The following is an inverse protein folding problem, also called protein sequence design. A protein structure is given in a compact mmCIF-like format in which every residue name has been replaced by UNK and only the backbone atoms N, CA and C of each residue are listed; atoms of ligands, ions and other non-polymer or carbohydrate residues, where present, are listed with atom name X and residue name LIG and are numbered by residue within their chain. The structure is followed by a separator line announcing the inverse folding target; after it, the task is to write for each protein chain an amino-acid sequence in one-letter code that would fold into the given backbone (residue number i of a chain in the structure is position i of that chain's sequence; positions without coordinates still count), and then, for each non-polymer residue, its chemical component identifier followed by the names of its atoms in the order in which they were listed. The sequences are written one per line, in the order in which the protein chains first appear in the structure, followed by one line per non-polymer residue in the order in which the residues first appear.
data_IF_040240794163
#
_entry.id   IF_040240794163
#
_cell.length_a   1.000
_cell.length_b   1.000
_cell.length_c   1.000
_cell.angle_alpha   90.00
_cell.angle_beta   90.00
_cell.angle_gamma   90.00
#
_symmetry.space_group_name_H-M   'P 1'
#
loop_
_entity.id
_entity.type
_entity.pdbx_description
1 polymer ?
#
# COMPACT_ATOMS: atom_id res chain seq x y z
N UNK A 1 -5.97 12.57 -7.39
CA UNK A 1 -7.17 13.05 -6.26
C UNK A 1 -7.49 14.25 -5.33
N UNK A 2 -7.89 14.30 -5.00
CA UNK A 2 -8.37 15.77 -4.25
C UNK A 2 -7.43 17.21 -4.39
N UNK A 3 -7.02 17.02 -5.37
CA UNK A 3 -6.48 18.10 -5.91
C UNK A 3 -7.56 19.83 -6.30
N UNK A 4 -8.30 19.04 -6.66
CA UNK A 4 -9.31 20.52 -6.78
C UNK A 4 -10.16 20.64 -5.10
N UNK A 5 -10.21 20.13 -4.05
CA UNK A 5 -10.56 20.23 -2.81
C UNK A 5 -9.39 21.03 -2.13
N UNK A 6 -7.96 20.73 -2.53
CA UNK A 6 -7.12 21.56 -1.87
C UNK A 6 -6.99 22.55 -2.00
N UNK A 7 -7.17 23.08 -3.66
CA UNK A 7 -6.85 23.97 -4.39
C UNK A 7 -8.32 24.90 -3.86
N UNK A 8 -9.57 24.42 -3.63
CA UNK A 8 -10.29 25.34 -3.10
C UNK A 8 -9.99 25.53 -1.43
N UNK A 9 -9.91 24.43 -0.99
CA UNK A 9 -9.55 24.65 0.59
C UNK A 9 -7.71 25.96 0.82
N UNK A 10 -7.33 26.04 -0.24
CA UNK A 10 -6.46 26.71 -0.07
C UNK A 10 -6.84 28.28 -0.46
N UNK A 11 -7.42 28.45 -1.39
CA UNK A 11 -8.09 30.23 -2.06
C UNK A 11 -9.61 30.36 -1.51
N UNK A 12 -10.01 29.56 -0.63
CA UNK A 12 -11.42 29.99 -0.73
C UNK A 12 -12.17 29.70 0.66
N UNK A 13 -11.12 28.98 1.39
CA UNK A 13 -11.28 28.66 3.06
C UNK A 13 -11.84 26.93 3.02
N UNK A 14 -11.93 26.65 4.58
CA UNK A 14 -12.52 25.49 4.98
C UNK A 14 -14.35 25.22 4.72
N UNK A 15 -15.17 26.85 4.49
CA UNK A 15 -16.34 26.79 4.41
C UNK A 15 -16.63 26.64 3.08
N UNK A 16 -15.81 27.09 2.12
CA UNK A 16 -15.81 26.94 0.64
C UNK A 16 -16.04 25.39 0.28
N UNK A 17 -15.13 24.90 1.02
CA UNK A 17 -14.74 23.64 0.71
C UNK A 17 -15.58 22.67 0.86
N UNK A 18 -16.34 22.74 1.80
CA UNK A 18 -17.30 22.04 2.60
C UNK A 18 -18.32 21.92 1.98
N UNK A 19 -18.91 23.46 1.46
CA UNK A 19 -20.25 23.21 0.61
C UNK A 19 -19.97 23.19 -0.47
N UNK A 20 -18.70 23.29 -1.09
CA UNK A 20 -18.54 22.53 -2.53
C UNK A 20 -18.55 20.87 -2.44
N UNK A 21 -18.33 20.08 -1.59
CA UNK A 21 -18.30 18.79 -1.37
C UNK A 21 -19.44 18.08 -1.35
N UNK A 22 -20.29 19.10 -0.17
CA UNK A 22 -22.08 19.35 -0.32
C UNK A 22 -22.17 18.78 -1.25
N UNK A 23 -22.32 20.05 -2.21
CA UNK A 23 -23.08 20.14 -3.29
C UNK A 23 -23.15 19.11 -4.21
N UNK A 24 -21.55 18.85 -4.38
CA UNK A 24 -21.08 17.62 -5.45
C UNK A 24 -21.44 16.28 -4.78
N UNK A 25 -22.13 16.24 -3.19
CA UNK A 25 -22.36 14.79 -3.08
C UNK A 25 -23.89 15.05 -3.40
N UNK A 26 -24.96 16.32 -3.07
CA UNK A 26 -26.49 16.47 -3.55
C UNK A 26 -26.93 15.88 -5.05
N UNK A 27 -25.82 16.30 -5.90
CA UNK A 27 -25.94 16.02 -7.53
C UNK A 27 -25.71 15.10 -7.68
N UNK A 28 -24.33 14.43 -7.25
CA UNK A 28 -24.40 13.31 -7.57
C UNK A 28 -25.63 11.97 -7.23
N UNK A 29 -26.25 12.08 -5.58
CA UNK A 29 -26.57 11.37 -5.69
C UNK A 29 -28.09 11.49 -6.41
N UNK A 30 -28.82 12.88 -6.56
CA UNK A 30 -29.65 13.76 -7.46
C UNK A 30 -29.64 12.31 -8.87
N UNK A 31 -28.53 12.76 -9.15
CA UNK A 31 -27.98 11.93 -10.59
C UNK A 31 -28.22 10.27 -10.43
N UNK A 32 -27.78 9.69 -9.29
CA UNK A 32 -27.86 8.83 -9.76
C UNK A 32 -29.09 7.70 -9.09
N UNK A 33 -30.14 8.27 -8.59
CA UNK A 33 -31.75 8.21 -8.32
C UNK A 33 -32.48 8.17 -9.48
N UNK A 34 -31.93 9.04 -10.29
CA UNK A 34 -32.81 9.52 -11.76
C UNK A 34 -32.39 8.34 -12.92
N UNK A 35 -30.70 7.86 -12.54
CA UNK A 35 -30.38 7.39 -13.60
C UNK A 35 -30.48 5.69 -13.23
N UNK A 36 -30.20 5.49 -11.85
CA UNK A 36 -29.78 4.19 -11.54
C UNK A 36 -28.26 3.92 -11.69
N UNK A 37 -27.73 2.92 -10.72
CA UNK A 37 -26.81 2.38 -11.16
C UNK A 37 -26.53 0.73 -11.19
N UNK A 38 -26.14 -0.18 -11.77
CA UNK A 38 -25.31 -1.47 -11.11
C UNK A 38 -24.19 -1.78 -11.85
N UNK A 39 -24.25 -3.21 -11.50
CA UNK A 39 -22.69 -3.94 -11.98
C UNK A 39 -23.02 -5.23 -12.35
N UNK A 40 -23.54 -5.35 -13.73
CA UNK A 40 -23.62 -6.69 -13.62
C UNK A 40 -22.68 -7.69 -14.78
N UNK A 41 -22.47 -9.09 -14.38
CA UNK A 41 -21.78 -9.82 -14.99
C UNK A 41 -20.76 -9.54 -15.96
N UNK A 42 -21.50 -8.94 -17.41
CA UNK A 42 -21.36 -8.32 -18.18
C UNK A 42 -20.40 -7.21 -18.34
N UNK A 43 -20.56 -6.25 -17.56
CA UNK A 43 -19.29 -5.23 -17.00
C UNK A 43 -17.92 -5.90 -16.82
N UNK A 44 -17.82 -7.08 -16.16
CA UNK A 44 -16.25 -8.12 -15.88
C UNK A 44 -16.32 -8.63 -16.70
N UNK A 45 -16.89 -8.97 -17.94
CA UNK A 45 -16.51 -9.65 -19.24
C UNK A 45 -15.55 -8.69 -20.23
N UNK A 46 -14.56 -9.73 -20.06
CA UNK A 46 -12.87 -8.68 -21.24
C UNK A 46 -13.56 -9.80 -22.24
N UNK A 47 -12.94 -8.97 -23.07
CA UNK A 47 -12.85 -9.08 -24.68
C UNK A 47 -11.73 -10.25 -25.14
N UNK A 48 -12.42 -11.46 -26.02
CA UNK A 48 -11.40 -12.43 -26.46
C UNK A 48 -10.37 -12.06 -26.73
N UNK A 49 -9.81 -11.18 -27.18
CA UNK A 49 -8.62 -10.32 -27.57
C UNK A 49 -7.52 -10.07 -26.98
N UNK A 50 -8.53 -9.58 -25.43
CA UNK A 50 -7.84 -8.87 -24.68
C UNK A 50 -7.17 -10.63 -24.10
N UNK A 51 -8.17 -11.69 -23.37
CA UNK A 51 -7.56 -12.50 -22.96
C UNK A 51 -6.34 -13.38 -23.52
N UNK A 52 -6.52 -13.78 -25.06
CA UNK A 52 -5.64 -14.09 -25.89
C UNK A 52 -4.31 -13.32 -25.77
N UNK A 53 -4.41 -12.19 -25.54
CA UNK A 53 -2.81 -11.27 -25.41
C UNK A 53 -2.41 -11.58 -23.90
N UNK A 54 -2.96 -11.97 -22.89
CA UNK A 54 -3.09 -12.02 -21.70
C UNK A 54 -2.15 -13.31 -21.59
N UNK A 55 -2.54 -14.43 -22.16
CA UNK A 55 -1.99 -15.80 -22.19
C UNK A 55 -1.00 -15.87 -22.58
N UNK A 56 -0.39 -15.16 -24.06
CA UNK A 56 1.01 -14.64 -24.23
C UNK A 56 1.27 -14.17 -22.84
N UNK A 57 1.31 -13.03 -22.15
CA UNK A 57 2.14 -12.41 -21.62
C UNK A 57 2.37 -13.87 -20.50
N UNK A 58 1.09 -14.65 -20.19
CA UNK A 58 1.43 -15.68 -18.85
C UNK A 58 2.69 -16.66 -19.47
N UNK A 59 2.40 -16.96 -20.88
CA UNK A 59 3.21 -17.95 -21.39
C UNK A 59 5.19 -17.74 -21.24
N UNK A 60 5.02 -16.06 -21.81
CA UNK A 60 6.33 -15.57 -21.93
C UNK A 60 7.29 -15.21 -20.90
N UNK A 61 6.41 -15.03 -19.73
CA UNK A 61 6.72 -15.10 -18.49
C UNK A 61 7.40 -16.25 -18.05
N UNK A 62 6.36 -17.60 -18.19
CA UNK A 62 6.70 -18.69 -17.46
C UNK A 62 7.78 -19.04 -18.17
N UNK A 63 7.81 -18.59 -19.66
CA UNK A 63 9.81 -19.03 -20.11
C UNK A 63 10.71 -18.27 -19.57
N UNK A 64 10.24 -16.92 -19.38
CA UNK A 64 11.54 -15.86 -18.67
C UNK A 64 12.08 -16.94 -17.22
N UNK A 65 10.83 -17.37 -16.45
CA UNK A 65 11.23 -18.09 -15.13
C UNK A 65 11.86 -19.42 -15.10
N UNK A 66 11.21 -19.81 -16.12
CA UNK A 66 12.49 -21.17 -16.40
C UNK A 66 13.92 -21.12 -16.59
N UNK A 67 13.97 -20.00 -17.59
CA UNK A 67 15.38 -19.59 -18.00
C UNK A 67 16.21 -19.06 -16.56
N UNK A 68 15.55 -18.12 -16.08
CA UNK A 68 16.33 -18.04 -14.83
C UNK A 68 16.37 -18.71 -13.68
N UNK A 69 15.49 -19.80 -13.59
CA UNK A 69 15.80 -20.55 -12.59
C UNK A 69 17.12 -21.94 -13.58
N UNK A 70 17.17 -22.09 -14.96
CA UNK A 70 18.21 -22.92 -15.55
C UNK A 70 19.39 -22.47 -15.13
N UNK A 71 19.33 -20.93 -15.40
CA UNK A 71 20.73 -20.19 -15.16
C UNK A 71 21.06 -20.11 -14.11
N UNK A 72 20.77 -20.03 -12.89
CA UNK A 72 20.63 -20.36 -11.70
C UNK A 72 21.24 -21.24 -11.20
N UNK A 73 20.74 -22.75 -11.64
CA UNK A 73 21.26 -24.40 -11.07
C UNK A 73 22.65 -24.20 -12.04
N UNK A 74 22.53 -23.30 -13.23
CA UNK A 74 24.21 -23.70 -14.09
C UNK A 74 25.25 -22.80 -13.50
N UNK A 75 24.28 -21.99 -12.02
CA UNK A 75 25.53 -20.65 -11.76
C UNK A 75 26.27 -19.82 -12.67
N UNK A 76 25.24 -19.51 -13.60
CA UNK A 76 25.19 -17.96 -14.53
C UNK A 76 24.60 -17.01 -14.17
N UNK A 77 24.23 -17.22 -12.90
CA UNK A 77 23.09 -16.18 -12.82
C UNK A 77 23.50 -14.81 -11.72
N UNK A 78 23.44 -13.87 -12.58
CA UNK A 78 24.09 -12.57 -11.92
C UNK A 78 23.43 -12.09 -10.55
N UNK A 79 24.53 -12.45 -9.96
CA UNK A 79 24.02 -12.16 -8.28
C UNK A 79 23.79 -10.75 -7.75
N UNK A 80 23.10 -10.52 -6.92
CA UNK A 80 22.02 -9.17 -6.43
C UNK A 80 23.58 -9.29 -5.30
N UNK A 81 23.91 -7.70 -4.93
CA UNK A 81 24.63 -8.02 -3.82
C UNK A 81 23.94 -7.89 -2.87
N UNK A 82 25.16 -8.85 -2.18
CA UNK A 82 24.40 -9.36 -0.43
C UNK A 82 23.40 -10.25 -0.66
N UNK A 83 23.26 -10.66 -1.29
CA UNK A 83 22.25 -11.92 -1.84
C UNK A 83 22.61 -13.31 -2.41
N UNK A 84 22.12 -14.35 -1.51
CA UNK A 84 22.50 -15.75 -1.88
C UNK A 84 22.24 -15.69 -3.56
N UNK A 85 22.71 -17.10 -3.69
CA UNK A 85 22.22 -17.79 -5.29
C UNK A 85 20.67 -17.92 -5.33
N UNK A 86 20.08 -18.57 -4.38
CA UNK A 86 18.57 -18.75 -4.18
C UNK A 86 17.58 -17.56 -4.24
N UNK A 87 18.12 -16.68 -2.75
CA UNK A 87 17.76 -15.16 -2.96
C UNK A 87 17.43 -14.39 -4.37
N UNK A 88 18.82 -14.55 -4.73
CA UNK A 88 19.19 -13.64 -6.16
C UNK A 88 17.69 -13.75 -7.31
N UNK A 89 17.63 -15.74 -7.19
CA UNK A 89 16.59 -16.33 -8.18
C UNK A 89 14.55 -15.94 -7.88
N UNK A 90 14.99 -16.35 -6.41
CA UNK A 90 13.83 -15.76 -6.14
C UNK A 90 12.88 -14.54 -6.53
N UNK A 91 13.83 -13.39 -6.30
CA UNK A 91 13.64 -11.96 -5.98
C UNK A 91 13.70 -11.84 -7.57
N UNK A 92 14.25 -12.11 -8.65
CA UNK A 92 14.03 -11.94 -10.19
C UNK A 92 13.00 -12.92 -10.49
N UNK A 93 12.61 -13.83 -9.85
CA UNK A 93 11.27 -14.40 -10.49
C UNK A 93 10.29 -13.99 -9.98
N UNK A 94 9.89 -13.32 -8.70
CA UNK A 94 9.09 -12.48 -8.17
C UNK A 94 9.15 -11.17 -8.82
N UNK A 95 9.93 -10.67 -9.59
CA UNK A 95 9.70 -9.06 -10.41
C UNK A 95 9.24 -9.88 -11.84
N UNK A 96 9.46 -10.77 -12.87
CA UNK A 96 9.03 -11.16 -13.47
C UNK A 96 7.54 -11.26 -13.19
N UNK A 97 7.25 -12.32 -12.20
CA UNK A 97 5.76 -12.85 -12.39
C UNK A 97 4.54 -11.28 -11.67
N UNK A 98 5.30 -10.37 -11.10
CA UNK A 98 4.92 -9.14 -10.88
C UNK A 98 4.20 -8.05 -11.65
N UNK A 99 5.55 -7.87 -12.96
CA UNK A 99 5.30 -7.32 -14.15
C UNK A 99 4.59 -7.70 -15.04
N UNK A 100 3.74 -9.73 -14.87
CA UNK A 100 2.61 -9.98 -15.49
C UNK A 100 1.43 -8.92 -15.21
N UNK A 101 1.10 -8.64 -13.78
CA UNK A 101 -0.25 -8.32 -13.42
C UNK A 101 0.55 -6.73 -14.08
N UNK A 102 1.12 -6.18 -13.87
CA UNK A 102 1.32 -4.65 -14.53
C UNK A 102 0.93 -4.51 -15.93
N UNK A 103 1.54 -5.73 -16.75
CA UNK A 103 1.32 -5.41 -18.22
C UNK A 103 0.13 -5.64 -18.47
N UNK A 104 -0.68 -6.95 -18.10
CA UNK A 104 -1.96 -7.22 -18.40
C UNK A 104 -3.03 -6.28 -17.96
N UNK A 105 -2.53 -5.57 -16.76
CA UNK A 105 -3.59 -4.07 -16.45
C UNK A 105 -3.59 -3.11 -17.15
N UNK A 106 -2.26 -3.15 -17.89
CA UNK A 106 -2.28 -1.17 -19.04
C UNK A 106 -3.39 -1.78 -20.16
N UNK A 107 -3.08 -3.46 -20.48
CA UNK A 107 -3.55 -4.05 -21.49
C UNK A 107 -4.94 -3.76 -21.10
N UNK A 108 -6.15 -4.04 -20.04
CA UNK A 108 -6.86 -3.98 -19.59
C UNK A 108 -7.19 -2.88 -19.56
N UNK A 109 -6.34 -1.61 -19.56
CA UNK A 109 -6.55 -0.26 -19.46
C UNK A 109 -7.10 0.56 -20.40
N UNK A 110 -6.55 0.10 -21.38
CA UNK A 110 -6.47 0.62 -22.89
C UNK A 110 -7.84 0.15 -23.65
N UNK A 111 -8.30 -1.44 -23.26
CA UNK A 111 -9.30 -1.92 -24.07
C UNK A 111 -10.53 -1.79 -23.02
N UNK A 112 -10.67 -1.05 -22.00
CA UNK A 112 -12.25 -1.29 -21.47
C UNK A 112 -12.83 -0.31 -21.82
N UNK A 113 -14.10 -0.59 -22.10
CA UNK A 113 -14.78 0.05 -22.46
C UNK A 113 -15.40 1.40 -21.86
N UNK A 114 -15.61 2.58 -22.31
CA UNK A 114 -15.93 3.79 -22.05
C UNK A 114 -17.52 3.57 -21.19
N UNK A 115 -17.78 2.96 -21.23
CA UNK A 115 -19.80 3.09 -21.14
C UNK A 115 -19.78 2.33 -20.02
N UNK A 116 -19.08 1.32 -19.72
CA UNK A 116 -19.34 0.52 -18.44
C UNK A 116 -19.17 1.09 -16.96
N UNK A 117 -20.03 0.78 -16.49
CA UNK A 117 -20.39 1.41 -15.27
C UNK A 117 -19.25 0.82 -14.23
N UNK A 118 -18.04 0.02 -14.17
CA UNK A 118 -17.20 -0.39 -13.67
C UNK A 118 -15.82 0.66 -14.20
N UNK A 119 -15.87 0.75 -15.30
CA UNK A 119 -14.97 1.58 -15.84
C UNK A 119 -15.20 2.77 -15.26
N UNK A 120 -16.25 3.70 -15.35
CA UNK A 120 -16.36 4.76 -14.72
C UNK A 120 -16.06 4.79 -13.32
N UNK A 121 -16.35 4.13 -12.44
CA UNK A 121 -15.62 4.23 -10.93
C UNK A 121 -14.31 4.07 -10.64
N UNK A 122 -13.95 3.35 -11.79
CA UNK A 122 -12.30 3.15 -11.70
C UNK A 122 -11.55 4.62 -12.70
N UNK A 123 -12.10 5.09 -13.80
CA UNK A 123 -11.61 5.95 -14.34
C UNK A 123 -11.71 7.54 -13.22
N UNK A 124 -12.89 7.42 -12.69
CA UNK A 124 -13.35 8.71 -12.00
C UNK A 124 -12.60 8.91 -10.47
N UNK A 125 -11.99 7.48 -10.27
CA UNK A 125 -11.12 7.30 -9.00
C UNK A 125 -11.87 7.11 -7.83
N UNK A 126 -13.57 7.03 -7.76
CA UNK A 126 -13.90 6.76 -7.04
C UNK A 126 -14.12 5.93 -6.46
N UNK A 127 -14.08 4.52 -7.19
CA UNK A 127 -13.67 3.58 -6.29
C UNK A 127 -12.88 2.43 -7.08
N UNK A 128 -12.12 1.05 -6.34
CA UNK A 128 -11.99 0.32 -7.37
C UNK A 128 -9.94 0.46 -8.07
N UNK A 129 -9.58 -0.17 -8.53
CA UNK A 129 -8.50 -0.11 -9.65
C UNK A 129 -8.76 -0.78 -10.49
N UNK A 130 -7.84 -0.48 -11.72
CA UNK A 130 -7.60 -1.52 -12.77
C UNK A 130 -7.36 -2.61 -12.26
N UNK A 131 -6.25 -2.89 -11.40
CA UNK A 131 -5.96 -4.23 -10.43
C UNK A 131 -6.97 -4.94 -10.21
N UNK A 132 -7.85 -4.95 -10.16
CA UNK A 132 -9.42 -5.16 -9.51
C UNK A 132 -10.03 -5.87 -10.89
N UNK A 133 -10.28 -5.31 -12.11
CA UNK A 133 -10.51 -5.72 -13.44
C UNK A 133 -9.61 -6.62 -13.97
N UNK A 134 -8.73 -6.48 -13.43
CA UNK A 134 -6.98 -7.61 -14.02
C UNK A 134 -7.54 -8.76 -13.52
N UNK A 135 -7.60 -8.99 -11.89
CA UNK A 135 -7.72 -9.94 -11.17
C UNK A 135 -9.34 -10.57 -11.28
N UNK A 136 -10.42 -9.96 -11.49
CA UNK A 136 -11.79 -10.30 -12.24
C UNK A 136 -12.10 -10.80 -13.22
N UNK A 137 -11.17 -10.49 -14.64
CA UNK A 137 -11.37 -10.82 -16.05
C UNK A 137 -10.24 -11.15 -16.58
N UNK A 138 -8.90 -11.18 -15.96
CA UNK A 138 -7.87 -11.76 -16.76
C UNK A 138 -6.69 -12.67 -16.31
N UNK A 139 -6.25 -12.47 -14.82
CA UNK A 139 -5.57 -13.30 -13.81
C UNK A 139 -4.95 -12.61 -12.44
N UNK A 140 -5.73 -13.55 -11.54
CA UNK A 140 -5.27 -13.03 -9.82
C UNK A 140 -3.77 -12.72 -10.12
N UNK A 141 -2.58 -13.00 -10.23
CA UNK A 141 -1.23 -13.29 -10.46
C UNK A 141 -0.74 -13.89 -9.03
N UNK A 142 0.60 -13.47 -9.08
CA UNK A 142 1.14 -13.86 -8.01
C UNK A 142 0.49 -13.73 -6.50
N UNK A 143 0.75 -14.63 -5.80
CA UNK A 143 0.40 -14.74 -4.14
C UNK A 143 1.76 -14.68 -3.46
N UNK A 144 1.59 -14.03 -2.55
CA UNK A 144 2.80 -13.51 -1.55
C UNK A 144 2.43 -13.72 -0.32
N UNK A 145 2.91 -14.38 0.58
CA UNK A 145 3.45 -14.63 1.73
C UNK A 145 4.49 -13.94 2.37
N UNK A 146 4.61 -12.79 3.51
CA UNK A 146 5.68 -12.71 3.94
C UNK A 146 6.84 -11.71 2.92
N UNK A 147 6.08 -11.24 2.06
CA UNK A 147 7.32 -10.44 1.30
C UNK A 147 7.98 -11.62 0.56
N UNK A 148 7.28 -12.99 0.29
CA UNK A 148 8.24 -13.85 -0.40
C UNK A 148 7.13 -14.81 -1.20
N UNK A 149 7.14 -15.98 -2.19
CA UNK A 149 6.58 -16.47 -2.70
C UNK A 149 6.28 -17.76 -1.84
N UNK A 150 5.10 -18.24 -2.01
CA UNK A 150 4.87 -19.06 -0.82
C UNK A 150 5.52 -20.72 -1.52
N UNK A 151 6.19 -20.50 -0.24
CA UNK A 151 7.42 -22.10 -0.39
C UNK A 151 7.15 -22.74 0.71
N UNK A 152 6.06 -22.28 1.68
CA UNK A 152 5.99 -23.30 3.06
C UNK A 152 4.81 -24.29 2.41
N UNK A 153 5.11 -25.72 3.20
CA UNK A 153 4.31 -27.04 2.91
C UNK A 153 4.83 -28.17 3.36
N UNK A 154 3.99 -28.87 3.37
CA UNK A 154 4.48 -30.23 4.00
C UNK A 154 5.30 -31.00 3.22
N UNK A 155 6.46 -31.78 3.58
CA UNK A 155 7.41 -32.28 2.94
C UNK A 155 8.18 -32.04 1.78
N UNK A 156 8.75 -30.08 1.80
CA UNK A 156 9.47 -29.48 0.71
C UNK A 156 8.62 -29.68 -0.65
N UNK A 157 7.11 -29.17 -0.04
CA UNK A 157 6.37 -28.93 -1.36
C UNK A 157 5.03 -28.10 -1.26
N UNK A 158 4.19 -27.49 -1.84
CA UNK A 158 3.38 -26.29 -1.38
C UNK A 158 2.04 -27.09 -0.71
N UNK A 159 1.11 -27.86 -1.86
CA UNK A 159 0.49 -29.08 -1.87
C UNK A 159 0.71 -30.48 -2.34
N UNK A 160 -0.15 -31.39 -2.21
CA UNK A 160 0.13 -33.01 -2.61
C UNK A 160 0.33 -32.57 -4.18
N UNK A 161 -0.33 -31.66 -4.96
CA UNK A 161 -0.26 -31.55 -6.76
C UNK A 161 0.83 -31.19 -7.17
N UNK A 162 1.79 -30.81 -6.42
CA UNK A 162 3.20 -30.73 -6.98
C UNK A 162 4.25 -31.43 -6.39
N UNK A 163 5.27 -31.87 -7.00
CA UNK A 163 6.21 -32.63 -7.14
C UNK A 163 7.11 -31.82 -5.32
N UNK A 164 7.91 -32.66 -5.02
CA UNK A 164 8.78 -32.02 -3.97
C UNK A 164 9.64 -31.38 -4.84
N UNK A 165 9.98 -30.05 -4.06
CA UNK A 165 11.17 -29.50 -5.03
C UNK A 165 10.86 -28.54 -5.39
N UNK A 166 9.35 -28.37 -6.29
CA UNK A 166 8.90 -27.56 -7.40
C UNK A 166 9.17 -26.02 -7.14
N UNK A 167 9.58 -24.91 -7.82
CA UNK A 167 9.97 -23.61 -7.47
C UNK A 167 9.11 -23.19 -9.05
N UNK A 168 8.25 -23.86 -9.77
CA UNK A 168 7.71 -23.59 -10.27
C UNK A 168 6.44 -22.21 -10.35
N UNK A 169 6.08 -21.39 -11.21
CA UNK A 169 5.04 -20.98 -10.92
C UNK A 169 3.69 -20.65 -9.75
N UNK A 170 3.02 -22.10 -10.60
CA UNK A 170 2.25 -22.30 -10.28
C UNK A 170 1.96 -22.89 -8.81
N UNK A 171 3.16 -23.82 -8.67
CA UNK A 171 3.83 -24.61 -7.34
C UNK A 171 4.19 -23.63 -6.33
N UNK A 172 4.63 -22.03 -6.48
CA UNK A 172 4.57 -21.12 -5.45
C UNK A 172 3.72 -20.05 -5.23
N UNK A 173 2.16 -20.79 -6.16
CA UNK A 173 1.68 -19.38 -5.92
C UNK A 173 1.13 -18.52 -6.93
N UNK A 174 1.82 -18.47 -8.32
CA UNK A 174 1.13 -17.79 -9.26
C UNK A 174 -0.48 -18.58 -9.63
N UNK A 175 -1.34 -17.39 -9.67
CA UNK A 175 -2.69 -17.65 -9.89
C UNK A 175 -3.01 -17.71 -11.61
N UNK A 176 -2.74 -17.70 -12.47
CA UNK A 176 -3.04 -18.29 -14.09
C UNK A 176 -4.19 -17.76 -14.28
N UNK A 177 -5.51 -18.21 -13.41
CA UNK A 177 -7.10 -18.01 -13.92
C UNK A 177 -7.39 -16.92 -13.13
N UNK A 178 -8.60 -16.09 -13.73
CA UNK A 178 -9.52 -15.15 -13.37
C UNK A 178 -10.66 -15.70 -12.19
N UNK A 179 -11.29 -14.37 -11.53
CA UNK A 179 -12.02 -15.01 -10.55
C UNK A 179 -13.40 -15.06 -12.09
N UNK A 180 -13.29 -14.22 -12.80
CA UNK A 180 -14.70 -14.50 -13.82
C UNK A 180 -14.86 -15.79 -14.49
N UNK A 181 -13.38 -16.75 -15.05
CA UNK A 181 -13.52 -17.88 -14.71
C UNK A 181 -14.26 -19.09 -14.53
N UNK A 182 -13.30 -19.05 -12.50
CA UNK A 182 -13.44 -19.94 -11.50
C UNK A 182 -11.68 -20.20 -11.26
N UNK A 183 -11.51 -20.59 -10.21
CA UNK A 183 -9.91 -21.18 -10.02
C UNK A 183 -10.23 -22.61 -9.43
N UNK A 184 -8.82 -23.00 -9.91
CA UNK A 184 -8.36 -24.05 -9.38
C UNK A 184 -8.36 -24.33 -7.93
N UNK A 185 -8.81 -25.42 -7.24
CA UNK A 185 -8.45 -26.03 -5.87
C UNK A 185 -7.13 -25.42 -5.01
N UNK A 186 -5.98 -25.91 -6.11
CA UNK A 186 -4.63 -25.36 -5.46
C UNK A 186 -4.67 -23.81 -5.62
N UNK A 187 -4.94 -22.73 -6.77
CA UNK A 187 -5.15 -21.75 -6.62
C UNK A 187 -6.21 -20.67 -6.09
N UNK A 188 -7.41 -21.27 -5.31
CA UNK A 188 -7.80 -20.82 -4.39
C UNK A 188 -7.13 -21.00 -2.88
N UNK A 189 -6.75 -22.05 -3.06
CA UNK A 189 -5.95 -22.57 -1.57
C UNK A 189 -4.46 -21.65 -1.48
N UNK A 190 -3.43 -21.11 -2.37
CA UNK A 190 -3.27 -19.94 -2.29
C UNK A 190 -3.76 -18.36 -2.16
N UNK A 191 -4.69 -18.23 -2.63
CA UNK A 191 -5.86 -17.10 -2.69
C UNK A 191 -6.11 -17.06 -0.55
N UNK A 192 -6.31 -18.05 -0.50
CA UNK A 192 -6.96 -18.42 0.97
C UNK A 192 -6.33 -18.24 1.67
N UNK A 193 -4.52 -18.95 1.90
CA UNK A 193 -3.60 -18.53 3.02
C UNK A 193 -3.04 -17.25 2.80
N UNK A 194 -2.95 -16.10 1.64
CA UNK A 194 -2.33 -14.87 1.63
C UNK A 194 -3.74 -13.86 2.19
N UNK A 195 -4.75 -13.98 1.91
CA UNK A 195 -6.37 -13.20 2.43
C UNK A 195 -6.18 -13.92 3.68
N UNK A 196 -5.73 -14.53 4.18
CA UNK A 196 -5.67 -15.34 5.57
C UNK A 196 -4.69 -14.44 6.49
N UNK A 197 -3.55 -14.21 5.86
CA UNK A 197 -2.71 -13.81 6.65
C UNK A 197 -2.76 -12.04 6.36
N UNK A 198 -3.61 -11.45 5.34
CA UNK A 198 -3.76 -10.43 5.32
C UNK A 198 -5.02 -9.64 6.91
N UNK A 199 -5.38 -10.64 7.03
CA UNK A 199 -6.81 -10.36 7.62
C UNK A 199 -6.22 -10.45 9.49
N UNK A 200 -4.95 -11.28 9.51
CA UNK A 200 -4.31 -11.73 10.60
C UNK A 200 -3.06 -10.71 10.72
N UNK A 201 -2.77 -9.85 10.10
CA UNK A 201 -1.44 -8.92 10.19
C UNK A 201 -2.40 -7.85 10.34
N UNK A 202 -3.41 -7.29 9.58
CA UNK A 202 -4.52 -6.07 10.42
C UNK A 202 -4.95 -6.10 11.55
N UNK A 203 -5.47 -7.30 12.21
CA UNK A 203 -6.01 -7.62 13.02
C UNK A 203 -4.85 -7.59 14.24
N UNK A 204 -3.45 -7.90 13.84
CA UNK A 204 -2.18 -7.84 14.98
C UNK A 204 -1.78 -6.63 15.02
N UNK A 205 -1.88 -5.87 13.97
CA UNK A 205 -1.13 -4.23 14.14
C UNK A 205 -2.07 -3.24 14.79
N UNK A 206 -3.52 -3.21 14.84
CA UNK A 206 -4.34 -2.41 15.32
C UNK A 206 -4.22 -2.36 16.61
N UNK A 207 -3.91 -3.47 17.13
CA UNK A 207 -3.32 -3.18 19.20
C UNK A 207 -2.32 -2.47 19.03
N UNK A 208 -1.62 -2.82 18.29
CA UNK A 208 0.02 -1.99 17.95
C UNK A 208 -0.12 -0.49 18.48
N UNK A 209 -0.35 0.08 17.37
CA UNK A 209 -0.87 1.35 16.64
C UNK A 209 -1.95 1.89 17.76
N UNK A 210 -2.72 1.36 18.64
CA UNK A 210 -3.87 1.83 19.74
C UNK A 210 -2.57 2.06 21.11
N UNK A 211 -1.95 0.91 21.48
CA UNK A 211 -1.08 0.60 22.30
C UNK A 211 0.05 2.12 22.05
N UNK A 212 0.60 2.48 21.16
CA UNK A 212 1.47 3.74 20.79
C UNK A 212 0.98 4.98 21.10
N UNK A 213 -0.23 4.95 20.39
CA UNK A 213 -1.39 6.09 21.02
C UNK A 213 -1.42 6.11 22.27
N UNK A 214 -1.76 5.46 22.60
CA UNK A 214 -1.86 5.21 24.03
C UNK A 214 -0.86 5.69 25.14
N UNK A 215 0.56 5.70 24.82
CA UNK A 215 1.62 5.59 25.34
C UNK A 215 1.69 6.94 25.17
N UNK A 216 1.85 7.61 23.47
CA UNK A 216 1.72 8.95 23.44
C UNK A 216 0.65 9.99 24.37
N UNK A 217 -0.05 9.33 24.13
CA UNK A 217 -1.19 10.48 25.24
C UNK A 217 -0.82 10.52 26.48
N UNK A 218 -0.22 9.83 27.11
CA UNK A 218 0.08 9.38 28.74
C UNK A 218 1.06 10.17 28.55
N UNK A 219 1.91 10.43 27.26
CA UNK A 219 3.32 11.18 27.57
C UNK A 219 2.90 12.41 27.58
N UNK A 220 2.03 13.15 26.79
CA UNK A 220 2.14 14.31 26.57
C UNK A 220 0.92 15.55 26.88
N UNK A 221 -0.43 14.45 27.46
CA UNK A 221 -1.37 14.90 27.81
C UNK A 221 -1.06 16.01 29.04
N UNK A 222 -0.05 16.32 29.50
CA UNK A 222 -0.36 17.79 30.34
C UNK A 222 0.58 18.90 29.51
N UNK A 223 0.48 18.51 28.56
CA UNK A 223 1.05 19.84 27.75
C UNK A 223 -0.20 20.88 27.24
N UNK A 224 0.39 22.08 27.39
CA UNK A 224 -0.53 22.96 27.09
C UNK A 224 0.48 24.28 26.47
N UNK A 225 -0.91 24.81 25.87
CA UNK A 225 -0.52 26.73 25.68
C UNK A 225 -0.51 27.26 27.15
N UNK A 226 0.44 28.32 27.51
CA UNK A 226 0.53 29.19 28.55
C UNK A 226 -0.04 30.47 27.89
N UNK A 227 -0.47 31.40 28.79
CA UNK A 227 -0.72 32.96 28.15
C UNK A 227 0.18 33.73 27.42
N UNK A 228 1.68 33.29 28.09
CA UNK A 228 3.24 33.95 26.87
C UNK A 228 2.91 33.57 26.34
N UNK A 229 2.49 32.29 25.12
CA UNK A 229 2.56 31.55 23.98
C UNK A 229 3.49 30.10 24.25
N UNK A 230 4.23 29.95 25.56
CA UNK A 230 5.10 29.05 25.39
C UNK A 230 4.23 27.13 25.69
N UNK A 231 4.68 26.87 25.29
CA UNK A 231 4.01 25.14 25.66
C UNK A 231 4.67 24.97 26.93
N UNK A 232 4.04 23.93 28.01
CA UNK A 232 4.18 23.60 29.36
C UNK A 232 3.96 22.49 29.83
N UNK A 233 4.29 21.31 30.46
CA UNK A 233 4.11 20.69 31.19
C UNK A 233 3.21 21.45 32.58
N UNK A 234 3.12 20.20 33.58
CA UNK A 234 2.11 19.80 34.58
C UNK A 234 3.24 20.96 35.52
N UNK A 235 4.19 20.87 35.50
CA UNK A 235 5.47 21.37 36.29
C UNK A 235 6.44 22.50 35.85
N UNK A 236 5.30 23.25 35.18
CA UNK A 236 5.49 24.53 34.56
C UNK A 236 6.83 24.49 33.84
N UNK A 237 7.50 23.58 33.46
CA UNK A 237 8.88 23.56 32.34
C UNK A 237 8.73 23.82 31.19
N UNK A 238 8.81 24.66 30.64
CA UNK A 238 8.70 25.19 29.23
C UNK A 238 9.14 23.91 28.41
N UNK A 239 8.71 23.17 27.51
CA UNK A 239 9.05 22.14 26.49
C UNK A 239 9.16 23.17 25.21
N UNK A 240 8.40 24.03 24.36
CA UNK A 240 8.56 24.97 23.84
C UNK A 240 8.41 26.47 23.97
N UNK A 241 8.91 26.98 22.77
CA UNK A 241 8.81 28.78 23.45
C UNK A 241 7.62 29.26 22.66
N UNK A 242 7.71 28.78 21.71
CA UNK A 242 6.63 28.92 21.16
C UNK A 242 6.20 27.47 20.03
N UNK A 243 4.67 27.36 20.16
CA UNK A 243 4.02 25.76 19.93
C UNK A 243 4.05 25.83 17.86
N UNK A 244 4.52 24.86 17.55
CA UNK A 244 5.06 24.64 16.47
C UNK A 244 6.25 25.28 15.95
N UNK A 245 7.20 26.15 16.90
CA UNK A 245 8.13 27.30 16.42
C UNK A 245 7.53 28.47 15.83
N UNK A 246 6.01 28.76 15.06
CA UNK A 246 5.35 29.57 14.39
C UNK A 246 4.19 30.13 15.68
N UNK A 247 4.05 29.15 16.38
CA UNK A 247 2.52 30.00 17.22
C UNK A 247 1.04 29.94 16.93
N UNK A 248 1.35 29.38 15.27
CA UNK A 248 -0.19 29.37 14.55
C UNK A 248 -0.72 28.26 15.19
N UNK A 249 -2.52 28.63 15.17
CA UNK A 249 -3.14 27.53 15.29
C UNK A 249 -3.37 26.41 13.95
N UNK A 250 -2.64 25.09 13.93
CA UNK A 250 -2.94 24.25 12.41
C UNK A 250 -4.34 24.13 12.22
N UNK A 251 -5.31 24.03 12.97
CA UNK A 251 -6.46 24.02 12.41
C UNK A 251 -7.06 25.23 11.48
N UNK A 252 -6.68 26.68 11.71
CA UNK A 252 -6.61 27.36 10.76
C UNK A 252 -5.13 28.45 10.21
N UNK A 253 -4.64 27.19 9.81
CA UNK A 253 -3.46 27.56 8.94
C UNK A 253 -3.33 28.62 8.03
N UNK A 254 -4.55 28.49 7.39
CA UNK A 254 -4.81 29.90 6.29
C UNK A 254 -5.23 30.94 6.67
N UNK A 255 -5.98 31.27 8.28
CA UNK A 255 -5.74 32.38 8.77
C UNK A 255 -4.88 33.35 8.96
N UNK A 256 -3.67 32.47 9.49
CA UNK A 256 -2.37 32.74 10.59
C UNK A 256 -2.37 32.92 11.69
N UNK A 257 -4.02 32.85 12.15
CA UNK A 257 -4.04 32.85 13.76
C UNK A 257 -3.49 32.29 14.79
N UNK A 258 -3.23 32.39 15.11
CA UNK A 258 -2.38 32.63 16.32
C UNK A 258 -3.46 31.27 17.89
N UNK A 259 -2.18 30.20 17.89
CA UNK A 259 -2.98 29.31 19.06
C UNK A 259 -3.42 29.94 20.53
N UNK A 260 -4.53 29.34 20.84
CA UNK A 260 -5.46 30.05 21.98
C UNK A 260 -4.85 29.73 23.30
N UNK A 261 -4.08 30.79 24.10
CA UNK A 261 -4.00 30.14 25.24
C UNK A 261 -4.87 29.22 26.21
N UNK A 262 -4.52 27.82 26.58
CA UNK A 262 -4.96 26.88 27.19
C UNK A 262 -5.09 25.73 26.24
N UNK A 263 -4.67 25.84 25.22
CA UNK A 263 -5.20 24.46 24.27
C UNK A 263 -4.45 23.21 24.37
N UNK A 264 -5.15 22.19 24.77
CA UNK A 264 -4.16 20.89 25.07
C UNK A 264 -3.47 20.35 24.29
N UNK A 265 -2.48 21.27 23.51
CA UNK A 265 -1.50 20.76 22.50
C UNK A 265 -1.21 19.23 22.34
N UNK A 266 -0.58 19.18 23.57
CA UNK A 266 -0.77 17.52 23.82
C UNK A 266 -0.96 16.56 23.45
N UNK A 267 -2.42 16.35 24.01
CA UNK A 267 -3.65 15.93 23.40
C UNK A 267 -3.67 15.59 21.85
N UNK A 268 -4.27 16.70 21.13
CA UNK A 268 -4.25 17.03 19.63
C UNK A 268 -3.45 16.51 18.61
N UNK A 269 -1.61 16.70 19.41
CA UNK A 269 -0.67 16.01 18.56
C UNK A 269 -0.66 14.60 18.57
N UNK A 270 -0.74 14.10 19.71
CA UNK A 270 -1.11 12.48 20.42
C UNK A 270 -2.51 11.93 19.52
N UNK A 271 -3.20 12.76 19.22
CA UNK A 271 -4.32 12.16 18.18
C UNK A 271 -3.84 12.27 17.18
N UNK A 272 -2.86 13.47 16.56
CA UNK A 272 -2.69 13.23 15.21
C UNK A 272 -1.65 12.53 14.87
N UNK A 273 -0.67 11.76 15.62
CA UNK A 273 -0.02 10.87 14.92
C UNK A 273 -1.16 9.47 15.45
N UNK A 274 -1.96 9.53 16.77
CA UNK A 274 -2.87 8.16 16.68
C UNK A 274 -3.14 7.92 15.42
N UNK A 275 -3.95 8.85 15.14
CA UNK A 275 -4.99 8.57 13.42
C UNK A 275 -4.15 8.14 12.52
N UNK A 276 -3.10 8.53 12.28
CA UNK A 276 -2.38 8.61 10.68
C UNK A 276 -1.37 7.04 11.13
N UNK A 277 -1.19 6.76 12.31
CA UNK A 277 -0.48 5.51 12.41
C UNK A 277 -1.84 4.53 12.33
N UNK A 278 -3.12 4.32 12.96
CA UNK A 278 -3.56 3.79 12.44
C UNK A 278 -4.19 3.36 10.83
N UNK A 279 -4.14 4.12 10.37
CA UNK A 279 -3.96 4.06 8.22
C UNK A 279 -3.23 3.65 8.03
N UNK A 280 -1.80 3.61 8.39
CA UNK A 280 -0.47 2.67 8.16
C UNK A 280 -0.82 1.42 8.38
N UNK A 281 -1.44 1.34 9.17
CA UNK A 281 -1.82 -0.52 9.08
C UNK A 281 -2.34 -1.08 7.83
N UNK A 282 -3.28 -0.54 7.20
CA UNK A 282 -3.90 -1.07 5.92
C UNK A 282 -2.96 -0.88 4.53
N UNK A 283 -2.18 -0.15 4.69
CA UNK A 283 -1.23 0.29 3.38
C UNK A 283 -0.06 -0.59 2.82
N UNK A 284 0.39 -1.91 3.83
CA UNK A 284 1.35 -2.38 3.72
C UNK A 284 1.75 -3.44 2.70
N UNK A 285 0.27 -3.66 1.91
CA UNK A 285 0.40 -4.95 0.69
C UNK A 285 1.11 -4.81 -0.43
N UNK A 286 1.70 -3.59 -0.91
CA UNK A 286 1.56 -3.47 -2.76
C UNK A 286 2.76 -3.37 -2.99
N UNK A 287 4.03 -3.70 -2.05
CA UNK A 287 5.46 -2.92 -2.44
C UNK A 287 6.31 -4.80 -2.51
N UNK A 288 5.85 -5.93 -2.68
CA UNK A 288 6.29 -6.81 -2.76
C UNK A 288 7.13 -7.21 -4.52
N UNK A 289 8.51 -7.68 -4.48
CA UNK A 289 8.97 -7.82 -5.54
C UNK A 289 10.44 -6.48 -6.54
N UNK A 290 10.07 -4.91 -5.13
CA UNK A 290 11.09 -4.42 -5.98
C UNK A 290 11.98 -4.11 -4.83
N UNK A 291 13.60 -4.82 -5.39
CA UNK A 291 14.57 -5.01 -4.86
C UNK A 291 14.78 -4.02 -4.06
N UNK A 292 14.38 -2.95 -4.20
CA UNK A 292 14.48 -1.85 -2.67
C UNK A 292 15.34 -1.74 -1.61
N UNK A 293 16.43 -1.37 -0.90
CA UNK A 293 16.95 -1.90 0.17
C UNK A 293 15.55 -1.98 0.77
N UNK A 294 15.22 -3.29 1.91
CA UNK A 294 13.84 -3.33 2.99
C UNK A 294 14.41 -2.46 3.96
N UNK A 295 14.27 -0.96 4.04
CA UNK A 295 13.78 0.04 4.77
C UNK A 295 12.52 -0.45 5.59
N UNK A 296 12.85 -0.38 6.99
CA UNK A 296 11.81 -0.39 7.91
C UNK A 296 10.65 0.69 7.74
N UNK A 297 9.28 0.86 6.97
CA UNK A 297 8.74 1.68 6.70
C UNK A 297 6.98 1.46 7.55
N UNK A 298 7.06 2.73 7.60
CA UNK A 298 5.05 2.78 8.58
C UNK A 298 5.03 2.64 9.81
N UNK A 299 4.65 2.18 10.16
CA UNK A 299 4.13 1.79 11.97
C UNK A 299 5.33 1.20 12.21
N UNK A 300 5.76 0.22 11.96
CA UNK A 300 7.32 0.17 12.74
C UNK A 300 8.21 0.84 13.12
N UNK A 301 8.46 1.74 12.18
CA UNK A 301 9.45 2.66 11.49
C UNK A 301 9.45 3.89 12.94
N UNK A 302 8.08 4.08 12.58
CA UNK A 302 7.54 5.08 13.92
C UNK A 302 7.56 4.33 15.27
N UNK A 303 7.42 3.20 15.24
CA UNK A 303 7.43 2.82 16.86
C UNK A 303 8.86 3.04 16.93
N UNK A 304 10.25 3.06 16.36
CA UNK A 304 11.81 2.62 16.07
C UNK A 304 11.98 3.89 16.81
N UNK A 305 11.61 5.14 16.11
CA UNK A 305 11.54 6.66 16.44
C UNK A 305 10.90 7.25 17.88
N UNK A 306 10.04 6.71 18.37
CA UNK A 306 9.36 7.08 19.30
C UNK A 306 10.21 6.35 20.52
N UNK A 307 10.51 5.06 20.27
CA UNK A 307 11.18 4.48 21.43
C UNK A 307 12.37 4.71 21.38
N UNK A 308 13.29 5.76 20.38
CA UNK A 308 14.09 6.00 20.38
C UNK A 308 15.32 4.73 20.29
N UNK A 309 14.87 4.09 19.40
CA UNK A 309 16.05 3.03 19.43
C UNK A 309 17.58 2.91 18.75
N UNK A 310 18.32 2.41 19.92
CA UNK A 310 19.80 2.73 19.26
C UNK A 310 20.47 2.40 18.13
N UNK A 311 19.36 0.71 17.94
CA UNK A 311 19.71 0.05 16.26
C UNK A 311 18.78 -0.04 16.08
N UNK A 312 18.46 0.67 14.84
CA UNK A 312 17.21 0.23 13.95
C UNK A 312 17.04 -1.01 13.31
N UNK A 313 16.13 -1.45 12.82
CA UNK A 313 15.56 -2.88 12.49
C UNK A 313 16.69 -2.93 11.31
N UNK A 314 16.76 -1.79 10.23
CA UNK A 314 17.49 -1.78 9.02
C UNK A 314 18.53 -0.58 8.73
N UNK A 315 19.25 -0.97 9.56
CA UNK A 315 20.24 0.54 9.40
C UNK A 315 20.28 0.36 8.09
N UNK A 316 20.72 2.31 7.61
CA UNK A 316 21.29 2.95 6.77
C UNK A 316 21.86 3.76 6.73
N UNK A 317 23.01 3.57 5.51
CA UNK A 317 23.93 4.96 5.10
C UNK A 317 23.79 5.35 3.70
N UNK A 318 24.05 6.51 3.86
CA UNK A 318 24.15 7.60 2.68
C UNK A 318 25.54 8.06 2.63
N UNK A 319 26.17 7.67 1.41
CA UNK A 319 27.18 8.33 1.19
C UNK A 319 27.61 9.33 0.03
N UNK A 320 27.40 10.57 -0.11
CA UNK A 320 27.47 11.49 -0.76
C UNK A 320 28.79 11.60 -1.73
N UNK A 321 29.09 11.56 -2.76
CA UNK A 321 30.22 11.27 -3.64
C UNK A 321 30.62 12.90 -3.82
N UNK A 322 31.44 13.53 -3.71
CA UNK A 322 32.05 14.89 -4.04
C UNK A 322 31.30 14.85 -5.94
N UNK A 323 31.22 16.38 -6.14
CA UNK A 323 30.50 16.46 -7.26
C UNK A 323 31.69 15.94 -8.74
N UNK A 324 33.04 15.90 -8.19
CA UNK A 324 34.57 15.59 -9.65
C UNK A 324 33.72 13.58 -9.07
N UNK A 325 33.11 13.20 -9.18
CA UNK A 325 32.97 11.72 -8.71
C UNK A 325 31.70 11.55 -9.07
N UNK A 326 31.08 11.88 -9.58
CA UNK A 326 29.09 11.97 -10.29
C UNK A 326 29.46 12.01 -11.32
N UNK A 327 29.68 10.70 -12.13
CA UNK A 327 29.81 10.24 -13.80
C UNK A 327 28.30 9.66 -13.84
#
# INVERSE_FOLDING_TARGET
KGEMVKHIDKHHGRDATMNSIQRAAALGTQYITRRGFSLGLRDLDVSAKVKEITSKIIETASEKTQKITADAWAGNLELLPGKSNEETREIKISQVLNEVRTEVGKVVKENISHDSSISNMILSGAAGSATNITQIGCCVGQQILWNKRISFGYSGRTTSHFARGDIGPQARGFVQSSFFEGLKPTEFFFGAITGRDGLMDTALRTPKSGYLYRRLVSALQDLKVEYDGTVRDASENIIQFAYGSDGKDVSELHTGKKIQPGEAVGVTTSQSFGESSTQMVLNVFHSAGVAEVQVTLGLPRLIEIFDARKEPSTPSMEIWLDKEFNN
#
